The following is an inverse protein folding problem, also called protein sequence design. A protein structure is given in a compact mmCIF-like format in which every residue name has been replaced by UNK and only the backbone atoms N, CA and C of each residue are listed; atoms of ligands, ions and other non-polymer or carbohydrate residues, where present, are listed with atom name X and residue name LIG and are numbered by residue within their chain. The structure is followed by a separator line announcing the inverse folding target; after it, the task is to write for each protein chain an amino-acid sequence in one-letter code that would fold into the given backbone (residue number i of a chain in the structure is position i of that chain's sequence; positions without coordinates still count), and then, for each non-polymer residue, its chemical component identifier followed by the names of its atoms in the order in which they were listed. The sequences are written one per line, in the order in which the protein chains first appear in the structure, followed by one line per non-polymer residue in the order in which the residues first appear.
data_IF_035085953205
#
_entry.id   IF_035085953205
#
_cell.length_a   1.000
_cell.length_b   1.000
_cell.length_c   1.000
_cell.angle_alpha   90.00
_cell.angle_beta   90.00
_cell.angle_gamma   90.00
#
_symmetry.space_group_name_H-M   'P 1'
#
loop_
_entity.id
_entity.type
_entity.pdbx_description
1 polymer ?
#
# COMPACT_ATOMS: atom_id res chain seq x y z
N UNK A 1 -87.29 74.82 -34.66
CA UNK A 1 -86.21 75.02 -34.85
C UNK A 1 -85.85 74.86 -33.84
N UNK A 2 -84.66 73.88 -33.75
CA UNK A 2 -83.94 73.34 -34.67
C UNK A 2 -84.61 71.79 -34.95
N UNK A 3 -84.78 71.36 -36.16
CA UNK A 3 -84.15 69.75 -36.37
C UNK A 3 -83.10 69.15 -36.21
N UNK A 4 -83.08 68.07 -35.46
CA UNK A 4 -81.53 67.18 -35.21
C UNK A 4 -82.20 66.27 -35.95
N UNK A 5 -81.99 65.82 -37.08
CA UNK A 5 -82.52 64.94 -38.19
C UNK A 5 -81.13 63.70 -38.05
N UNK A 6 -80.58 63.15 -37.57
CA UNK A 6 -79.45 62.32 -37.45
C UNK A 6 -80.06 61.23 -38.71
N UNK A 7 -79.44 61.12 -39.49
CA UNK A 7 -79.84 60.30 -40.96
C UNK A 7 -79.55 58.95 -40.34
N UNK A 8 -80.69 57.67 -40.84
CA UNK A 8 -80.31 56.55 -40.87
C UNK A 8 -78.39 55.74 -41.40
N UNK A 9 -78.02 56.90 -42.17
CA UNK A 9 -76.69 56.55 -43.17
C UNK A 9 -75.81 56.92 -41.64
N UNK A 10 -75.88 58.07 -41.09
CA UNK A 10 -74.99 57.85 -40.42
C UNK A 10 -75.24 57.56 -39.09
N UNK A 11 -76.03 56.40 -38.33
CA UNK A 11 -75.69 55.43 -37.43
C UNK A 11 -75.70 54.29 -38.18
N UNK A 12 -75.71 54.02 -39.14
CA UNK A 12 -74.94 52.47 -39.93
C UNK A 12 -73.74 53.19 -40.26
N UNK A 13 -72.62 54.44 -40.49
CA UNK A 13 -71.40 54.32 -41.16
C UNK A 13 -70.76 54.96 -39.39
N UNK A 14 -71.27 54.94 -38.50
CA UNK A 14 -70.56 55.54 -37.33
C UNK A 14 -69.08 55.47 -37.24
N UNK A 15 -68.40 54.71 -38.08
CA UNK A 15 -67.63 54.59 -37.82
C UNK A 15 -66.60 55.39 -38.30
N UNK A 16 -67.31 56.01 -39.85
CA UNK A 16 -66.46 56.41 -40.79
C UNK A 16 -66.52 58.16 -40.50
N UNK A 17 -67.86 58.72 -40.24
CA UNK A 17 -68.60 60.02 -39.52
C UNK A 17 -68.04 60.21 -38.24
N UNK A 18 -68.19 59.53 -37.61
CA UNK A 18 -67.93 59.62 -36.13
C UNK A 18 -66.53 58.85 -35.40
N UNK A 19 -65.23 58.31 -36.29
CA UNK A 19 -64.20 57.46 -35.37
C UNK A 19 -63.69 57.92 -34.48
N UNK A 20 -63.52 56.73 -33.32
CA UNK A 20 -63.41 56.86 -32.22
C UNK A 20 -62.06 56.94 -32.21
N UNK A 21 -61.68 57.81 -31.26
CA UNK A 21 -60.30 57.73 -30.82
C UNK A 21 -59.25 57.10 -30.76
N UNK A 22 -58.06 56.57 -31.35
CA UNK A 22 -57.85 55.28 -30.95
C UNK A 22 -57.30 55.22 -29.53
N UNK A 23 -56.87 54.25 -28.88
CA UNK A 23 -56.49 53.86 -27.64
C UNK A 23 -55.01 54.17 -27.52
N UNK A 24 -54.37 55.25 -26.55
CA UNK A 24 -53.62 55.86 -26.20
C UNK A 24 -52.40 54.56 -26.01
N UNK A 25 -51.42 54.63 -26.71
CA UNK A 25 -49.83 53.66 -26.48
C UNK A 25 -49.82 52.96 -25.24
N UNK A 26 -50.10 53.97 -24.33
CA UNK A 26 -49.74 53.74 -22.64
C UNK A 26 -50.64 52.80 -21.84
N UNK A 27 -51.83 52.89 -22.86
CA UNK A 27 -52.69 52.23 -22.25
C UNK A 27 -53.31 50.91 -22.68
N UNK A 28 -52.73 50.53 -23.93
CA UNK A 28 -52.86 49.63 -25.04
C UNK A 28 -52.43 48.26 -24.90
N UNK A 29 -51.59 48.17 -23.77
CA UNK A 29 -50.96 46.99 -23.07
C UNK A 29 -51.76 46.16 -22.24
N UNK A 30 -52.74 47.29 -21.46
CA UNK A 30 -53.80 46.61 -20.86
C UNK A 30 -55.05 45.58 -21.34
N UNK A 31 -55.17 46.79 -22.20
CA UNK A 31 -56.91 46.77 -23.36
C UNK A 31 -56.95 45.66 -24.12
N UNK A 32 -57.53 44.76 -23.91
CA UNK A 32 -58.02 43.50 -24.76
C UNK A 32 -58.03 43.76 -26.34
N UNK A 33 -57.63 44.19 -27.15
CA UNK A 33 -57.98 44.44 -28.94
C UNK A 33 -57.77 42.67 -29.40
N UNK A 34 -58.89 42.12 -29.54
CA UNK A 34 -58.33 41.00 -30.48
C UNK A 34 -58.49 41.03 -31.57
N UNK A 35 -57.28 41.59 -32.48
CA UNK A 35 -56.95 41.15 -33.81
C UNK A 35 -56.99 39.78 -33.84
N UNK A 36 -57.31 39.62 -35.30
CA UNK A 36 -56.92 38.22 -36.01
C UNK A 36 -55.32 38.54 -36.21
N UNK A 37 -55.01 36.97 -35.78
CA UNK A 37 -53.37 36.69 -36.53
C UNK A 37 -52.93 37.50 -35.68
N UNK A 38 -52.66 37.72 -34.68
CA UNK A 38 -52.03 38.65 -33.51
C UNK A 38 -51.67 37.58 -32.48
N UNK A 39 -50.46 36.98 -31.57
CA UNK A 39 -50.40 36.53 -30.85
C UNK A 39 -50.65 37.05 -29.37
N UNK A 40 -52.01 37.01 -28.64
CA UNK A 40 -51.96 37.74 -27.38
C UNK A 40 -51.08 37.10 -26.35
N UNK A 41 -50.64 38.57 -26.10
CA UNK A 41 -49.44 38.56 -25.23
C UNK A 41 -49.81 38.70 -23.48
N UNK A 42 -49.63 38.52 -22.49
CA UNK A 42 -49.90 38.54 -20.99
C UNK A 42 -49.77 40.13 -20.73
N UNK A 43 -50.35 41.21 -20.52
CA UNK A 43 -49.98 42.50 -20.45
C UNK A 43 -48.98 42.96 -20.04
N UNK A 44 -48.03 42.53 -18.64
CA UNK A 44 -46.69 42.53 -18.21
C UNK A 44 -45.68 41.94 -19.42
N UNK A 45 -45.65 41.19 -19.95
CA UNK A 45 -44.44 40.56 -20.89
C UNK A 45 -44.42 41.23 -22.27
N UNK A 46 -45.50 42.26 -22.92
CA UNK A 46 -46.08 42.93 -24.12
C UNK A 46 -44.52 44.29 -24.47
N UNK A 47 -44.20 43.99 -23.32
CA UNK A 47 -42.78 45.16 -23.49
C UNK A 47 -41.38 44.35 -23.92
N UNK A 48 -41.35 42.52 -23.69
CA UNK A 48 -40.62 42.19 -23.26
C UNK A 48 -40.16 41.16 -24.46
N UNK A 49 -38.25 42.01 -25.12
CA UNK A 49 -37.79 41.56 -26.10
C UNK A 49 -37.87 40.14 -26.32
N UNK A 50 -39.04 39.33 -27.04
CA UNK A 50 -38.95 38.23 -27.79
C UNK A 50 -37.60 37.61 -28.53
N UNK A 51 -37.05 36.65 -28.10
CA UNK A 51 -35.84 36.17 -29.24
C UNK A 51 -35.78 36.30 -30.35
N UNK A 52 -34.89 36.70 -31.29
CA UNK A 52 -34.88 36.23 -33.07
C UNK A 52 -35.31 35.39 -33.05
N UNK A 53 -35.88 35.23 -34.81
CA UNK A 53 -36.51 33.84 -35.18
C UNK A 53 -35.76 33.32 -35.70
N UNK A 54 -34.52 33.37 -35.08
CA UNK A 54 -33.40 32.58 -35.60
C UNK A 54 -33.02 31.52 -34.66
N UNK A 55 -33.17 31.91 -33.23
CA UNK A 55 -33.29 31.38 -31.63
C UNK A 55 -33.33 30.19 -31.90
N UNK A 56 -32.63 28.87 -31.40
CA UNK A 56 -32.83 27.78 -31.62
C UNK A 56 -33.51 27.58 -29.97
N UNK A 57 -34.31 27.08 -29.85
CA UNK A 57 -35.23 26.54 -28.56
C UNK A 57 -34.97 25.20 -28.05
N UNK A 58 -33.69 24.89 -27.25
CA UNK A 58 -33.79 23.42 -27.03
C UNK A 58 -31.98 23.14 -26.47
N UNK A 59 -31.56 22.23 -25.46
CA UNK A 59 -30.45 22.00 -25.21
C UNK A 59 -29.32 21.38 -26.23
N UNK A 60 -28.13 22.63 -26.41
CA UNK A 60 -27.45 21.85 -27.72
C UNK A 60 -26.71 20.46 -26.98
N UNK A 61 -26.87 19.41 -27.95
CA UNK A 61 -25.47 18.07 -26.94
C UNK A 61 -24.59 18.45 -28.37
N UNK A 62 -23.42 18.84 -26.66
CA UNK A 62 -21.98 18.74 -26.93
C UNK A 62 -21.59 17.25 -27.81
N UNK A 63 -21.12 17.52 -29.13
CA UNK A 63 -20.74 16.19 -29.71
C UNK A 63 -19.43 15.85 -29.43
N UNK A 64 -19.54 14.78 -28.49
CA UNK A 64 -18.41 13.98 -27.74
C UNK A 64 -17.52 13.63 -28.48
N UNK A 65 -16.19 12.56 -27.72
CA UNK A 65 -15.72 12.04 -28.67
C UNK A 65 -16.11 11.41 -30.13
N UNK A 66 -15.39 11.47 -31.53
CA UNK A 66 -15.84 10.48 -32.34
C UNK A 66 -15.14 9.21 -32.31
N UNK A 67 -16.21 8.08 -33.10
CA UNK A 67 -15.12 6.98 -33.12
C UNK A 67 -14.02 7.25 -33.62
N UNK A 68 -13.78 7.65 -34.54
CA UNK A 68 -12.23 8.10 -35.41
C UNK A 68 -11.41 8.35 -33.95
N UNK A 69 -11.49 9.41 -33.17
CA UNK A 69 -10.31 9.86 -32.18
C UNK A 69 -10.39 8.48 -30.83
N UNK A 70 -11.74 7.48 -30.97
CA UNK A 70 -10.76 5.95 -29.93
C UNK A 70 -10.16 5.37 -30.97
N UNK A 71 -10.51 5.15 -31.76
CA UNK A 71 -9.62 3.97 -32.83
C UNK A 71 -8.20 4.72 -32.86
N UNK A 72 -7.74 5.97 -32.85
CA UNK A 72 -6.60 6.45 -33.36
C UNK A 72 -5.79 6.78 -32.01
N UNK A 73 -6.55 6.80 -30.72
CA UNK A 73 -6.05 7.12 -29.51
C UNK A 73 -4.65 5.84 -29.02
N UNK A 74 -4.61 4.58 -29.48
CA UNK A 74 -3.67 3.75 -29.55
C UNK A 74 -2.41 3.90 -30.11
N UNK A 75 -2.92 4.68 -31.75
CA UNK A 75 -1.88 4.70 -32.88
C UNK A 75 -0.68 5.95 -32.53
N UNK A 76 -0.16 6.04 -31.72
CA UNK A 76 1.13 6.98 -31.78
C UNK A 76 2.23 6.60 -32.08
N UNK A 77 2.92 7.69 -33.40
CA UNK A 77 3.90 7.50 -33.94
C UNK A 77 5.04 8.29 -34.26
N UNK A 78 6.25 7.92 -34.46
CA UNK A 78 7.58 8.96 -34.11
C UNK A 78 7.84 9.62 -33.03
N UNK A 79 7.51 10.72 -33.01
CA UNK A 79 8.16 11.85 -31.64
C UNK A 79 6.84 10.70 -30.48
N UNK A 80 5.61 10.91 -30.70
CA UNK A 80 4.66 10.81 -29.67
C UNK A 80 4.80 8.87 -29.16
N UNK A 81 5.13 7.98 -29.98
CA UNK A 81 5.73 6.84 -29.48
C UNK A 81 6.85 6.73 -28.91
N UNK A 82 7.50 7.71 -28.76
CA UNK A 82 9.08 8.12 -28.33
C UNK A 82 8.49 8.38 -26.37
N UNK A 83 8.12 9.50 -26.51
CA UNK A 83 7.34 10.26 -25.20
C UNK A 83 6.89 9.09 -24.67
N UNK A 84 6.16 8.29 -25.24
CA UNK A 84 5.69 7.32 -24.55
C UNK A 84 6.49 6.29 -24.18
N UNK A 85 7.08 5.50 -24.81
CA UNK A 85 8.42 4.65 -24.55
C UNK A 85 9.49 4.98 -23.30
N UNK A 86 9.59 6.14 -23.40
CA UNK A 86 10.15 6.67 -22.61
C UNK A 86 9.84 7.27 -20.95
N UNK A 87 8.26 7.47 -20.98
CA UNK A 87 7.80 7.54 -19.92
C UNK A 87 7.00 5.84 -19.37
N UNK A 88 6.99 4.95 -19.89
CA UNK A 88 6.80 3.34 -20.12
C UNK A 88 8.07 2.82 -19.27
N UNK A 89 9.70 3.27 -19.88
CA UNK A 89 10.43 2.44 -19.66
C UNK A 89 10.68 2.52 -18.32
N UNK A 90 9.74 3.04 -17.43
CA UNK A 90 10.51 2.89 -15.58
C UNK A 90 9.60 1.41 -15.44
N UNK A 91 8.53 1.21 -15.94
CA UNK A 91 7.91 -0.39 -15.66
C UNK A 91 9.25 -1.73 -15.85
N UNK A 92 8.83 -2.38 -15.03
CA UNK A 92 9.29 -3.87 -14.97
C UNK A 92 9.55 -4.27 -16.12
N UNK A 93 8.39 -4.70 -16.41
CA UNK A 93 8.16 -5.40 -17.96
C UNK A 93 8.92 -4.95 -18.94
N UNK A 94 8.58 -3.52 -19.50
CA UNK A 94 9.65 -2.99 -20.31
C UNK A 94 10.89 -3.37 -19.67
N UNK A 95 11.32 -2.79 -19.25
CA UNK A 95 12.85 -3.60 -18.83
C UNK A 95 13.24 -4.81 -18.79
N UNK A 96 12.64 -5.69 -18.52
CA UNK A 96 12.60 -7.13 -18.51
C UNK A 96 12.34 -8.28 -19.40
N UNK A 97 11.52 -7.20 -20.35
CA UNK A 97 10.81 -7.91 -21.92
C UNK A 97 11.14 -6.84 -22.82
N UNK A 98 12.66 -6.37 -22.89
CA UNK A 98 12.55 -5.66 -24.38
C UNK A 98 12.96 -5.89 -25.44
N UNK A 99 11.87 -5.85 -26.60
CA UNK A 99 11.16 -6.97 -27.99
C UNK A 99 12.64 -6.65 -28.84
N UNK A 100 13.03 -7.97 -29.18
CA UNK A 100 14.37 -8.44 -29.82
C UNK A 100 15.66 -7.93 -29.07
N UNK A 101 15.47 -7.87 -27.93
CA UNK A 101 16.92 -7.75 -26.95
C UNK A 101 16.80 -8.67 -25.59
N UNK A 102 18.13 -9.27 -25.34
CA UNK A 102 18.09 -10.33 -23.18
C UNK A 102 17.62 -8.75 -22.74
N UNK A 103 17.26 -9.49 -21.54
CA UNK A 103 17.18 -8.51 -20.26
C UNK A 103 18.65 -8.44 -20.01
N UNK A 104 18.91 -6.83 -20.09
CA UNK A 104 19.73 -6.15 -19.25
C UNK A 104 19.88 -5.87 -17.73
N UNK A 105 20.56 -6.67 -17.21
CA UNK A 105 21.16 -6.73 -15.48
C UNK A 105 21.43 -5.62 -15.23
N UNK A 106 22.26 -3.97 -16.34
CA UNK A 106 22.79 -3.56 -15.56
C UNK A 106 24.15 -3.81 -14.95
N UNK A 107 24.29 -4.42 -15.07
CA UNK A 107 26.35 -4.68 -14.67
C UNK A 107 27.39 -4.10 -15.45
N UNK A 108 28.31 -3.26 -14.59
CA UNK A 108 29.49 -2.62 -15.71
C UNK A 108 30.81 -3.90 -15.61
N UNK A 109 30.77 -4.11 -17.19
CA UNK A 109 31.47 -4.97 -17.60
C UNK A 109 33.35 -3.87 -17.71
N UNK A 110 33.79 -4.69 -17.55
CA UNK A 110 35.52 -3.94 -17.75
C UNK A 110 35.69 -3.40 -19.40
N UNK A 111 36.26 -2.08 -19.96
CA UNK A 111 36.27 -2.20 -20.39
C UNK A 111 36.87 -3.02 -21.95
N UNK A 112 38.06 -3.74 -21.02
CA UNK A 112 38.45 -4.93 -22.28
C UNK A 112 37.34 -6.06 -22.76
N UNK A 113 36.23 -5.66 -22.13
CA UNK A 113 35.60 -7.18 -22.48
C UNK A 113 34.65 -6.81 -23.83
N UNK A 114 34.88 -5.37 -24.38
CA UNK A 114 34.36 -4.35 -25.94
C UNK A 114 35.15 -4.90 -26.97
N UNK A 115 36.40 -5.23 -26.71
CA UNK A 115 37.33 -5.58 -27.61
C UNK A 115 36.88 -6.84 -28.66
N UNK A 116 36.57 -7.23 -29.61
CA UNK A 116 36.07 -8.01 -30.42
C UNK A 116 37.01 -9.87 -30.17
N UNK A 117 38.54 -9.34 -29.96
CA UNK A 117 39.74 -10.43 -29.56
C UNK A 117 39.22 -10.62 -28.19
N UNK A 118 38.17 -10.46 -27.24
CA UNK A 118 38.35 -10.64 -26.07
C UNK A 118 37.29 -12.03 -26.15
N UNK A 119 37.56 -12.94 -25.14
CA UNK A 119 37.29 -14.49 -24.71
C UNK A 119 36.91 -14.40 -23.57
N UNK A 120 35.31 -14.57 -22.77
CA UNK A 120 35.33 -15.06 -21.37
C UNK A 120 36.23 -16.48 -21.10
N UNK A 121 36.50 -16.58 -20.12
CA UNK A 121 37.32 -17.50 -19.28
C UNK A 121 38.44 -17.14 -18.54
N UNK A 122 39.15 -18.57 -18.15
CA UNK A 122 40.34 -18.45 -17.98
C UNK A 122 41.48 -19.42 -18.54
N UNK A 123 42.13 -18.63 -19.36
CA UNK A 123 43.25 -18.45 -20.09
C UNK A 123 44.37 -19.32 -19.06
N UNK A 124 44.33 -20.65 -19.40
CA UNK A 124 45.36 -21.66 -18.70
C UNK A 124 46.63 -21.19 -19.42
N UNK A 125 47.42 -20.82 -19.02
CA UNK A 125 49.14 -20.91 -19.19
C UNK A 125 49.26 -22.69 -19.56
N UNK A 126 50.15 -23.05 -20.75
CA UNK A 126 50.78 -24.09 -20.61
C UNK A 126 51.66 -23.93 -19.54
N UNK A 127 51.99 -25.32 -18.48
CA UNK A 127 52.77 -25.25 -17.29
C UNK A 127 54.03 -24.76 -17.50
N UNK A 128 55.26 -25.43 -16.57
CA UNK A 128 56.41 -24.91 -16.62
C UNK A 128 57.22 -26.37 -17.49
N UNK A 129 57.92 -25.93 -18.80
CA UNK A 129 58.50 -26.95 -19.06
C UNK A 129 59.68 -27.79 -18.12
N UNK A 130 58.64 -29.26 -17.94
CA UNK A 130 59.54 -30.05 -16.60
C UNK A 130 61.22 -30.17 -16.75
N UNK A 131 61.83 -30.29 -18.31
CA UNK A 131 63.17 -29.52 -18.29
C UNK A 131 63.92 -28.46 -17.60
N UNK A 132 63.26 -27.72 -17.48
CA UNK A 132 63.85 -26.62 -16.51
C UNK A 132 64.02 -26.50 -15.52
N UNK A 133 62.97 -27.34 -14.93
CA UNK A 133 63.01 -27.31 -13.18
C UNK A 133 64.11 -28.97 -13.16
N UNK A 134 64.05 -29.53 -13.71
CA UNK A 134 65.07 -30.64 -13.65
C UNK A 134 66.32 -30.51 -13.46
N UNK A 135 66.73 -29.19 -14.01
CA UNK A 135 68.37 -29.13 -14.61
C UNK A 135 68.24 -27.39 -14.76
N UNK A 136 67.99 -26.54 -13.48
CA UNK A 136 68.34 -25.24 -13.49
C UNK A 136 69.56 -24.75 -13.62
N UNK A 137 69.73 -23.96 -15.14
CA UNK A 137 70.45 -23.54 -16.04
C UNK A 137 70.97 -22.10 -15.05
N UNK A 138 71.96 -21.33 -14.82
CA UNK A 138 72.12 -20.65 -14.58
C UNK A 138 71.80 -20.18 -13.12
N UNK A 139 71.87 -20.69 -12.27
CA UNK A 139 72.30 -20.49 -10.94
C UNK A 139 74.16 -19.50 -10.99
N UNK A 140 74.00 -18.66 -10.07
CA UNK A 140 75.92 -18.23 -9.89
C UNK A 140 75.84 -18.79 -8.09
N UNK A 141 77.31 -18.62 -8.42
CA UNK A 141 77.88 -19.29 -6.88
C UNK A 141 77.27 -18.23 -6.00
N UNK A 142 76.36 -18.57 -4.50
CA UNK A 142 76.63 -17.57 -3.39
C UNK A 142 77.55 -16.89 -3.23
N UNK A 143 76.85 -15.54 -3.50
CA UNK A 143 77.45 -14.13 -2.28
C UNK A 143 78.17 -14.53 -1.16
N UNK A 144 79.60 -13.80 -1.00
CA UNK A 144 80.46 -14.37 0.44
C UNK A 144 79.57 -13.87 1.71
N UNK A 145 78.87 -12.88 1.75
CA UNK A 145 77.65 -12.90 2.57
C UNK A 145 76.97 -13.41 3.31
N UNK A 146 76.48 -14.41 2.47
CA UNK A 146 75.64 -15.53 2.41
C UNK A 146 76.19 -16.70 3.18
N UNK A 147 77.58 -17.13 2.39
CA UNK A 147 78.46 -17.65 4.04
C UNK A 147 78.38 -17.90 5.17
N UNK A 148 79.38 -15.90 5.23
CA UNK A 148 79.09 -15.61 6.73
C UNK A 148 78.46 -16.21 7.36
N UNK A 149 77.10 -15.94 6.86
CA UNK A 149 75.61 -16.41 8.20
C UNK A 149 75.38 -17.68 7.91
N UNK A 150 75.51 -18.52 7.29
CA UNK A 150 75.60 -19.78 7.03
C UNK A 150 76.62 -20.52 8.23
N UNK A 151 77.69 -20.16 7.93
CA UNK A 151 78.73 -20.21 9.70
C UNK A 151 78.38 -20.10 10.51
N UNK A 152 77.78 -18.93 10.73
CA UNK A 152 76.75 -18.31 12.18
C UNK A 152 76.03 -19.24 12.70
N UNK A 153 75.32 -19.73 11.79
CA UNK A 153 73.75 -20.38 12.16
C UNK A 153 73.02 -21.74 11.98
N UNK A 154 74.35 -22.05 11.27
CA UNK A 154 74.46 -23.46 11.00
C UNK A 154 75.63 -24.47 11.56
N UNK A 155 76.88 -23.65 11.69
CA UNK A 155 78.19 -24.14 11.65
C UNK A 155 78.94 -24.44 10.47
N UNK A 156 78.20 -24.42 9.20
CA UNK A 156 78.43 -24.60 8.02
C UNK A 156 79.54 -24.04 7.71
N UNK A 157 81.29 -24.23 7.90
CA UNK A 157 82.54 -23.94 7.45
C UNK A 157 82.66 -24.28 6.40
N UNK A 158 83.39 -23.08 5.23
CA UNK A 158 84.11 -23.85 4.25
C UNK A 158 85.67 -24.61 4.91
N UNK A 159 85.71 -25.39 3.80
CA UNK A 159 86.91 -26.77 4.53
C UNK A 159 88.14 -25.71 4.60
N UNK A 160 88.68 -25.66 5.74
CA UNK A 160 89.91 -25.11 5.83
C UNK A 160 89.59 -23.65 7.23
N UNK A 161 88.30 -23.31 7.04
CA UNK A 161 88.32 -21.56 7.33
C UNK A 161 88.34 -22.10 9.64
N UNK A 162 89.06 -20.81 10.06
CA UNK A 162 89.15 -21.04 11.57
C UNK A 162 88.05 -20.62 12.03
N UNK A 163 87.71 -20.77 13.12
CA UNK A 163 86.61 -20.15 13.90
C UNK A 163 86.62 -18.38 14.77
N UNK A 164 86.07 -17.61 14.12
CA UNK A 164 86.09 -16.83 14.40
C UNK A 164 84.87 -16.28 15.38
N UNK A 165 85.45 -16.06 16.55
CA UNK A 165 83.79 -15.74 17.76
C UNK A 165 83.76 -14.18 17.69
N UNK A 166 84.08 -13.34 16.78
CA UNK A 166 83.55 -11.70 16.42
C UNK A 166 83.84 -11.30 18.20
N UNK A 167 84.56 -11.47 19.23
CA UNK A 167 84.84 -10.81 20.00
C UNK A 167 85.08 -8.93 20.32
N UNK A 168 84.60 -8.41 20.22
CA UNK A 168 84.95 -7.03 20.31
C UNK A 168 86.27 -6.48 21.63
N UNK A 169 87.31 -7.05 21.25
CA UNK A 169 88.28 -6.69 22.71
C UNK A 169 88.45 -5.33 22.86
N UNK A 170 88.73 -4.87 24.04
CA UNK A 170 88.97 -3.45 24.28
C UNK A 170 89.88 -3.27 24.45
N UNK A 171 91.45 -3.97 23.56
CA UNK A 171 92.73 -4.25 24.15
C UNK A 171 93.44 -5.22 22.56
N UNK A 172 94.17 -5.03 22.04
CA UNK A 172 94.67 -5.59 20.77
C UNK A 172 95.25 -7.07 21.27
N UNK A 173 94.31 -7.80 20.66
CA UNK A 173 94.45 -9.48 21.43
C UNK A 173 95.66 -10.25 21.10
N UNK A 174 96.43 -10.07 20.24
CA UNK A 174 97.68 -10.27 19.71
C UNK A 174 98.16 -9.42 20.33
N UNK A 175 98.38 -8.60 21.40
CA UNK A 175 99.28 -8.23 21.85
C UNK A 175 99.06 -8.11 23.41
N UNK A 176 98.22 -7.73 23.95
CA UNK A 176 97.92 -7.83 25.35
C UNK A 176 98.26 -9.00 26.17
N UNK A 177 98.77 -8.99 27.80
CA UNK A 177 98.87 -9.82 27.96
C UNK A 177 97.31 -9.56 29.51
N UNK A 178 97.01 -10.60 29.31
CA UNK A 178 95.52 -10.68 29.99
C UNK A 178 95.98 -11.11 31.74
N UNK A 179 95.36 -10.16 32.83
CA UNK A 179 96.27 -10.32 34.05
C UNK A 179 95.86 -8.99 34.52
N UNK A 180 95.73 -9.60 36.28
CA UNK A 180 95.46 -8.10 37.41
C UNK A 180 96.44 -8.24 38.11
N UNK A 181 96.58 -6.44 38.36
CA UNK A 181 97.59 -5.89 39.30
C UNK A 181 97.06 -4.99 39.84
N UNK A 182 97.35 -4.84 41.87
CA UNK A 182 96.49 -4.33 42.17
C UNK A 182 97.66 -3.74 43.26
N UNK A 183 97.61 -1.98 42.96
CA UNK A 183 98.63 -1.01 43.99
C UNK A 183 97.75 -0.28 44.74
N UNK A 184 98.27 -0.56 46.54
CA UNK A 184 97.27 0.26 47.38
C UNK A 184 97.86 1.34 47.53
N UNK A 185 97.15 2.51 47.70
CA UNK A 185 97.66 3.78 49.12
C UNK A 185 96.80 3.63 49.85
N UNK A 186 96.59 3.48 51.61
CA UNK A 186 96.34 3.44 52.40
C UNK A 186 95.61 4.14 52.69
N UNK A 187 94.62 4.43 52.14
CA UNK A 187 93.15 5.04 53.05
C UNK A 187 91.80 3.83 52.77
N UNK A 188 91.62 3.27 53.49
CA UNK A 188 90.14 2.44 53.84
C UNK A 188 89.04 3.36 53.40
N UNK A 189 88.81 3.26 51.79
CA UNK A 189 88.43 3.97 50.93
C UNK A 189 86.78 4.39 51.54
N UNK A 190 86.13 5.06 51.91
CA UNK A 190 84.74 6.31 52.30
C UNK A 190 84.19 6.70 53.44
N UNK A 191 85.08 6.55 54.43
CA UNK A 191 85.04 6.98 56.07
C UNK A 191 84.50 8.27 56.44
N UNK A 192 85.59 9.09 56.02
CA UNK A 192 85.19 10.42 55.80
C UNK A 192 84.70 10.96 55.80
N UNK A 193 83.78 10.66 54.33
CA UNK A 193 83.08 11.52 53.43
C UNK A 193 81.86 11.58 54.65
N UNK A 194 81.29 10.06 55.18
CA UNK A 194 80.14 10.09 55.42
C UNK A 194 79.70 10.57 57.20
N UNK A 195 80.81 11.17 57.79
CA UNK A 195 80.85 12.00 59.05
C UNK A 195 80.59 13.01 58.76
N UNK A 196 80.95 13.70 58.10
CA UNK A 196 80.69 15.27 57.82
C UNK A 196 79.19 15.65 57.14
N UNK A 197 78.41 14.48 56.29
CA UNK A 197 77.31 14.96 55.77
C UNK A 197 76.16 14.40 56.99
N UNK A 198 76.14 13.81 57.95
CA UNK A 198 74.84 13.16 58.95
C UNK A 198 75.33 14.34 60.24
N UNK A 199 73.63 15.36 60.08
CA UNK A 199 74.00 16.44 60.62
C UNK A 199 72.64 15.80 61.97
N UNK A 200 72.28 15.20 62.00
CA UNK A 200 71.34 14.90 62.90
C UNK A 200 72.20 13.88 64.09
N UNK A 201 73.32 13.97 64.14
CA UNK A 201 74.44 13.07 64.94
C UNK A 201 74.91 14.60 65.89
N UNK A 202 75.34 14.39 66.79
CA UNK A 202 76.08 15.70 67.88
C UNK A 202 77.85 15.43 67.15
N UNK A 203 78.73 16.06 67.76
CA UNK A 203 79.77 15.76 67.67
C UNK A 203 79.99 14.65 68.22
N UNK A 204 79.98 14.11 68.89
CA UNK A 204 80.24 12.72 69.61
C UNK A 204 79.25 11.44 69.17
N UNK A 205 78.70 11.64 67.44
CA UNK A 205 78.06 10.75 67.12
C UNK A 205 76.48 9.84 67.52
N UNK A 206 76.27 10.98 68.64
CA UNK A 206 74.65 10.29 69.50
C UNK A 206 73.49 11.37 68.80
N UNK A 207 72.71 10.69 69.08
CA UNK A 207 71.25 11.57 68.95
C UNK A 207 70.50 12.40 69.88
N UNK A 208 70.63 13.77 70.25
CA UNK A 208 70.12 14.57 70.72
C UNK A 208 68.94 14.02 71.58
N UNK A 209 68.47 14.20 72.60
CA UNK A 209 67.43 13.07 73.70
C UNK A 209 66.26 14.39 73.35
N UNK A 210 64.84 14.59 73.53
CA UNK A 210 64.03 15.09 73.52
C UNK A 210 63.85 15.70 74.95
N UNK A 211 63.80 17.12 74.95
CA UNK A 211 63.40 18.19 75.64
C UNK A 211 62.29 18.33 76.22
N UNK A 212 61.93 17.92 77.44
CA UNK A 212 60.55 18.61 77.86
C UNK A 212 60.56 20.11 78.10
N UNK A 213 59.36 21.00 77.42
CA UNK A 213 59.34 22.02 77.85
C UNK A 213 57.93 22.72 78.38
N UNK A 214 57.57 23.53 78.93
CA UNK A 214 56.11 24.07 79.57
C UNK A 214 55.35 23.85 78.23
N UNK A 215 54.31 23.57 78.84
CA UNK A 215 52.62 23.73 77.62
C UNK A 215 52.24 25.23 77.14
N UNK A 216 52.35 25.84 77.84
CA UNK A 216 52.69 27.49 77.51
C UNK A 216 52.83 28.14 76.06
N UNK A 217 54.23 27.58 76.45
CA UNK A 217 55.64 28.25 75.65
C UNK A 217 55.27 27.16 74.40
N UNK A 218 54.63 25.90 74.13
CA UNK A 218 54.31 24.98 73.32
C UNK A 218 52.78 25.92 72.24
N UNK A 219 52.00 26.12 73.12
CA UNK A 219 51.09 27.04 72.61
C UNK A 219 50.94 28.33 71.91
N UNK A 220 51.77 28.99 72.40
CA UNK A 220 51.82 29.99 72.32
C UNK A 220 53.13 29.82 70.97
N UNK A 221 53.90 28.73 70.79
CA UNK A 221 54.48 28.38 69.43
C UNK A 221 53.83 28.24 68.16
N UNK A 222 52.69 27.48 68.79
CA UNK A 222 52.06 26.73 67.73
C UNK A 222 50.61 28.07 66.82
N UNK A 223 50.54 28.89 67.60
CA UNK A 223 49.72 30.21 67.05
C UNK A 223 50.87 31.17 66.23
N UNK A 224 51.68 31.46 66.82
CA UNK A 224 52.55 31.92 66.10
C UNK A 224 53.75 31.85 65.07
N UNK A 225 53.90 30.45 65.39
CA UNK A 225 54.88 29.99 64.04
C UNK A 225 54.05 28.88 63.33
N UNK A 226 54.32 28.97 62.34
CA UNK A 226 53.63 28.11 61.03
C UNK A 226 53.87 26.75 60.59
N UNK A 227 53.51 25.83 61.27
CA UNK A 227 53.92 24.61 60.84
C UNK A 227 53.46 24.05 59.46
N UNK A 228 54.92 23.33 59.29
CA UNK A 228 54.48 22.89 57.86
C UNK A 228 53.83 21.91 57.47
N UNK A 229 52.72 21.83 56.80
CA UNK A 229 52.13 21.44 56.16
C UNK A 229 50.07 21.34 56.69
N UNK A 230 50.30 22.04 57.72
CA UNK A 230 49.42 23.09 58.55
C UNK A 230 48.47 24.41 58.05
N UNK A 231 47.47 24.43 58.44
CA UNK A 231 46.91 26.05 57.95
C UNK A 231 47.45 26.86 59.70
N UNK A 232 47.77 27.84 59.09
CA UNK A 232 48.14 28.88 59.71
C UNK A 232 46.22 28.74 61.30
N UNK A 233 46.96 28.33 62.79
CA UNK A 233 46.06 28.66 63.37
C UNK A 233 45.69 29.70 64.28
N UNK A 234 44.51 30.55 63.77
CA UNK A 234 44.09 31.62 64.12
C UNK A 234 43.47 31.17 65.85
N UNK A 235 43.03 30.81 66.55
CA UNK A 235 42.88 30.56 67.87
C UNK A 235 41.60 30.64 68.03
N UNK A 236 40.68 29.87 66.63
CA UNK A 236 39.27 29.50 66.07
C UNK A 236 38.92 28.57 66.91
N UNK A 237 39.29 27.56 67.64
CA UNK A 237 38.49 26.52 68.89
C UNK A 237 38.82 25.53 67.16
N UNK A 238 38.02 24.62 67.79
CA UNK A 238 36.97 23.15 66.85
C UNK A 238 35.44 23.73 66.67
N UNK A 239 35.08 24.04 65.05
CA UNK A 239 34.09 23.93 64.64
C UNK A 239 32.88 23.25 65.16
N UNK A 240 31.80 23.93 65.33
CA UNK A 240 30.78 23.10 65.58
C UNK A 240 29.98 22.55 64.65
N UNK A 241 30.50 21.83 63.79
CA UNK A 241 30.32 20.64 62.63
C UNK A 241 31.46 19.85 62.48
N UNK A 242 30.25 17.84 62.22
CA UNK A 242 31.34 16.88 61.75
C UNK A 242 32.28 17.34 61.14
N UNK A 243 33.14 16.47 61.38
CA UNK A 243 34.43 16.37 60.29
C UNK A 243 34.23 16.32 58.80
N UNK A 244 32.83 15.75 58.68
CA UNK A 244 32.62 15.53 56.93
C UNK A 244 31.51 16.74 56.29
N UNK A 245 31.17 17.31 57.24
CA UNK A 245 30.46 19.01 56.85
C UNK A 245 31.23 19.91 56.18
N UNK A 246 31.36 19.83 54.73
CA UNK A 246 31.18 20.78 53.64
C UNK A 246 31.07 22.24 53.87
N UNK A 247 31.86 23.19 53.94
CA UNK A 247 31.24 24.39 54.25
C UNK A 247 31.49 25.25 52.80
N UNK A 248 30.22 26.01 52.98
CA UNK A 248 29.44 26.46 51.73
C UNK A 248 28.24 26.72 51.78
N UNK A 249 27.43 27.12 50.51
CA UNK A 249 26.33 27.88 50.04
C UNK A 249 25.99 26.74 48.52
N UNK A 250 25.37 25.55 49.33
CA UNK A 250 24.90 24.85 48.13
C UNK A 250 23.94 25.11 47.12
N UNK A 251 24.25 24.59 45.82
CA UNK A 251 23.75 25.08 44.91
C UNK A 251 22.18 24.55 43.93
N UNK A 252 21.92 23.61 44.92
CA UNK A 252 20.76 22.23 44.43
C UNK A 252 19.61 23.14 44.99
N UNK A 253 18.99 23.67 44.58
CA UNK A 253 17.49 24.02 44.75
C UNK A 253 16.47 23.78 43.20
N UNK A 254 16.75 22.77 42.32
CA UNK A 254 15.57 22.56 41.51
C UNK A 254 15.22 20.64 41.85
N UNK A 255 14.08 20.65 42.57
CA UNK A 255 13.30 19.32 42.66
C UNK A 255 12.81 18.40 41.07
N UNK A 256 13.18 19.31 40.37
CA UNK A 256 12.66 18.71 38.77
C UNK A 256 13.87 18.57 37.96
N UNK A 257 13.95 17.00 37.78
CA UNK A 257 15.33 17.09 36.93
C UNK A 257 14.93 17.32 35.53
N UNK A 258 15.93 17.77 34.28
CA UNK A 258 15.56 17.94 32.97
C UNK A 258 14.86 16.56 32.40
N UNK A 259 15.23 15.41 32.67
CA UNK A 259 14.29 14.19 32.27
C UNK A 259 13.02 14.39 32.79
N UNK A 260 12.46 15.08 33.69
CA UNK A 260 10.88 14.95 34.27
C UNK A 260 10.71 16.03 33.65
N UNK A 261 11.25 17.03 33.32
CA UNK A 261 11.13 18.19 32.33
C UNK A 261 10.49 17.31 31.17
N UNK A 262 11.34 16.53 30.00
CA UNK A 262 11.10 16.17 28.75
C UNK A 262 10.12 15.15 28.84
N UNK A 263 9.67 14.45 30.03
CA UNK A 263 8.77 13.19 29.78
C UNK A 263 7.01 13.61 30.21
N UNK A 264 7.38 15.07 30.82
CA UNK A 264 6.06 15.84 31.73
C UNK A 264 5.16 14.63 32.78
N UNK A 265 3.99 14.93 33.02
CA UNK A 265 3.35 14.48 34.28
C UNK A 265 2.17 14.45 33.31
N UNK A 266 1.89 13.55 32.65
CA UNK A 266 0.64 13.47 31.59
C UNK A 266 -0.01 12.60 32.19
N UNK A 267 -1.41 12.48 32.56
CA UNK A 267 -2.38 11.78 32.48
C UNK A 267 -2.59 10.57 31.96
N UNK A 268 -2.93 9.13 32.10
CA UNK A 268 -3.22 8.60 31.01
C UNK A 268 -4.23 9.00 30.00
N UNK A 269 -5.09 9.94 30.25
CA UNK A 269 -5.64 9.83 29.29
C UNK A 269 -5.16 10.89 27.80
N UNK A 270 -4.18 11.72 28.49
CA UNK A 270 -3.09 12.31 28.10
C UNK A 270 -2.42 12.25 26.74
N UNK A 271 -1.97 10.66 27.46
CA UNK A 271 -0.76 9.78 27.19
C UNK A 271 -1.51 8.92 25.40
N UNK A 272 -3.11 9.24 25.78
CA UNK A 272 -3.45 8.00 24.57
C UNK A 272 -3.62 8.89 23.33
N UNK A 273 -3.33 8.29 22.20
CA UNK A 273 -3.34 8.99 21.00
C UNK A 273 -4.33 9.76 21.14
N UNK A 274 -5.11 10.62 19.80
CA UNK A 274 -6.00 11.44 19.50
C UNK A 274 -7.23 10.49 19.04
N UNK A 275 -8.76 10.71 19.56
CA UNK A 275 -9.67 9.52 19.11
C UNK A 275 -10.11 10.06 17.40
N UNK A 276 -9.62 10.88 17.21
CA UNK A 276 -9.89 10.91 15.14
C UNK A 276 -8.62 10.81 14.25
N UNK A 277 -7.37 10.26 14.86
CA UNK A 277 -6.95 8.98 13.80
C UNK A 277 -7.82 7.95 12.88
N UNK A 278 -7.44 7.69 11.88
CA UNK A 278 -8.23 7.30 11.28
C UNK A 278 -9.80 6.87 11.03
N UNK A 279 -10.29 7.57 11.69
CA UNK A 279 -11.79 7.64 11.40
C UNK A 279 -12.22 9.47 11.48
N UNK A 280 -13.25 9.52 10.76
CA UNK A 280 -13.72 11.13 10.56
C UNK A 280 -15.01 10.64 11.78
N UNK A 281 -14.59 12.08 13.16
CA UNK A 281 -15.79 11.93 14.09
C UNK A 281 -16.66 12.88 13.66
N UNK A 282 -16.17 13.89 12.81
CA UNK A 282 -17.33 15.12 12.55
C UNK A 282 -18.61 14.09 12.14
N UNK A 283 -19.64 15.44 13.06
CA UNK A 283 -21.17 14.80 12.65
C UNK A 283 -21.37 14.67 11.28
N UNK A 284 -22.20 13.56 10.53
CA UNK A 284 -22.79 13.71 9.26
C UNK A 284 -21.74 13.02 8.34
N UNK A 285 -20.31 12.81 8.64
CA UNK A 285 -19.54 12.20 8.06
C UNK A 285 -18.51 10.98 8.93
N UNK A 286 -19.21 10.44 9.48
CA UNK A 286 -19.11 9.13 10.39
C UNK A 286 -18.81 8.27 9.54
N UNK A 287 -17.80 7.54 9.38
CA UNK A 287 -17.79 6.33 8.86
C UNK A 287 -18.13 4.71 10.49
N UNK A 288 -18.94 5.63 10.48
CA UNK A 288 -19.40 4.21 11.43
C UNK A 288 -21.07 3.97 11.36
N UNK A 289 -21.24 2.78 10.87
CA UNK A 289 -22.66 2.19 9.98
C UNK A 289 -23.16 1.17 11.19
N UNK A 290 -24.21 0.73 11.62
CA UNK A 290 -24.91 -0.17 12.06
C UNK A 290 -25.43 -1.30 11.36
N UNK A 291 -26.02 -0.83 10.02
CA UNK A 291 -26.51 -1.77 8.89
C UNK A 291 -25.25 -2.20 8.26
N UNK A 292 -25.29 -3.57 8.16
CA UNK A 292 -24.40 -4.42 6.84
C UNK A 292 -24.90 -4.59 5.89
N UNK A 293 -26.03 -3.86 5.38
CA UNK A 293 -26.35 -3.76 4.10
C UNK A 293 -25.48 -2.57 3.37
N UNK A 294 -25.28 -3.03 1.86
CA UNK A 294 -24.84 -1.49 0.84
C UNK A 294 -25.29 -0.56 0.91
N UNK A 295 -24.70 0.55 0.60
CA UNK A 295 -25.36 1.64 0.91
C UNK A 295 -25.17 1.96 -1.05
N UNK A 296 -26.33 2.39 -1.73
CA UNK A 296 -25.93 2.71 -2.81
C UNK A 296 -27.94 2.34 -3.23
N UNK A 297 -27.72 2.20 -4.16
CA UNK A 297 -29.03 2.27 -5.45
C UNK A 297 -29.02 0.88 -6.41
N UNK A 298 -29.66 0.02 -6.16
CA UNK A 298 -29.10 -1.33 -6.97
C UNK A 298 -29.95 -1.11 -8.71
N UNK A 299 -29.13 -1.77 -9.17
CA UNK A 299 -29.33 -1.48 -10.85
C UNK A 299 -30.48 -2.45 -11.31
N UNK A 300 -31.04 -3.21 -10.44
CA UNK A 300 -32.47 -3.71 -10.40
C UNK A 300 -32.76 -2.90 -9.22
N UNK A 301 -34.22 -2.72 -9.74
CA UNK A 301 -34.97 -1.94 -8.50
C UNK A 301 -36.19 -3.20 -8.02
N UNK A 302 -35.51 -3.52 -6.94
CA UNK A 302 -36.22 -4.79 -6.74
C UNK A 302 -36.93 -4.12 -5.21
N UNK A 303 -35.64 -3.21 -4.50
CA UNK A 303 -35.82 -2.27 -3.38
C UNK A 303 -36.90 -1.40 -3.31
N UNK A 304 -38.09 -1.28 -4.27
CA UNK A 304 -38.73 -0.94 -4.73
C UNK A 304 -40.10 -1.46 -4.96
N UNK A 305 -41.69 -0.92 -4.97
CA UNK A 305 -42.69 -1.59 -5.07
C UNK A 305 -42.99 -1.17 -6.67
N UNK A 306 -43.36 -2.55 -7.69
CA UNK A 306 -43.39 -1.86 -9.26
C UNK A 306 -44.34 -0.75 -9.87
N UNK A 307 -44.32 0.36 -10.39
CA UNK A 307 -45.48 1.16 -10.49
C UNK A 307 -46.71 0.31 -11.31
N UNK A 308 -47.66 0.70 -10.42
CA UNK A 308 -49.04 0.09 -11.26
C UNK A 308 -49.17 0.11 -12.86
N UNK A 309 -49.20 1.61 -12.94
CA UNK A 309 -48.58 2.02 -14.71
C UNK A 309 -47.21 2.32 -14.89
N UNK A 310 -46.74 1.67 -15.99
CA UNK A 310 -45.15 1.78 -16.73
C UNK A 310 -45.39 2.87 -17.36
N UNK A 311 -44.51 4.09 -17.11
CA UNK A 311 -44.63 5.53 -17.93
C UNK A 311 -43.34 5.15 -19.12
N UNK A 312 -44.16 5.44 -20.51
CA UNK A 312 -43.59 5.03 -21.95
C UNK A 312 -41.75 5.60 -21.36
N UNK A 313 -41.61 6.36 -20.89
CA UNK A 313 -39.98 6.91 -20.31
C UNK A 313 -39.51 6.05 -19.53
N UNK A 314 -39.99 4.96 -19.31
CA UNK A 314 -39.32 4.48 -17.94
C UNK A 314 -38.31 3.78 -17.90
N UNK A 315 -37.04 3.91 -17.96
CA UNK A 315 -35.70 3.13 -17.97
C UNK A 315 -35.30 1.96 -16.64
N UNK A 316 -36.07 2.27 -15.76
CA UNK A 316 -35.85 1.67 -14.72
C UNK A 316 -35.87 0.01 -14.67
N UNK A 317 -35.49 -0.69 -14.04
CA UNK A 317 -35.94 -2.41 -14.19
C UNK A 317 -36.10 -2.36 -12.65
N UNK A 318 -37.60 -3.19 -12.42
CA UNK A 318 -37.81 -3.37 -11.18
C UNK A 318 -38.10 -4.89 -11.12
N UNK A 319 -37.05 -6.00 -11.64
CA UNK A 319 -37.02 -7.27 -11.68
C UNK A 319 -38.25 -8.27 -11.88
N UNK A 320 -39.33 -7.39 -13.06
CA UNK A 320 -40.07 -7.86 -13.60
C UNK A 320 -40.19 -8.01 -15.50
N UNK A 321 -38.48 -7.53 -15.98
CA UNK A 321 -38.23 -7.80 -17.04
C UNK A 321 -37.53 -9.26 -17.46
N UNK A 322 -37.74 -9.69 -18.73
CA UNK A 322 -37.43 -11.23 -19.20
C UNK A 322 -35.94 -10.76 -19.67
N UNK A 323 -34.73 -11.88 -19.38
CA UNK A 323 -33.55 -11.94 -19.95
C UNK A 323 -33.92 -11.86 -21.93
N UNK A 324 -32.61 -11.49 -22.33
CA UNK A 324 -32.43 -11.23 -23.92
C UNK A 324 -33.11 -12.17 -24.63
N UNK A 325 -32.91 -13.57 -24.14
CA UNK A 325 -32.94 -14.86 -24.29
C UNK A 325 -34.36 -15.22 -24.57
N UNK A 326 -34.86 -14.85 -24.09
CA UNK A 326 -36.32 -15.00 -23.80
C UNK A 326 -37.17 -13.66 -25.09
N UNK A 327 -36.99 -12.83 -24.74
CA UNK A 327 -37.19 -11.96 -25.64
C UNK A 327 -36.81 -12.62 -27.53
N UNK A 328 -35.76 -12.69 -27.50
CA UNK A 328 -35.57 -13.25 -28.65
C UNK A 328 -36.17 -14.89 -29.32
N UNK A 329 -36.77 -15.86 -28.32
CA UNK A 329 -37.68 -16.71 -28.62
C UNK A 329 -39.04 -16.71 -27.93
N UNK A 330 -40.06 -16.01 -27.60
CA UNK A 330 -40.82 -15.79 -27.03
C UNK A 330 -41.83 -17.11 -27.14
N UNK A 331 -42.31 -17.36 -25.81
CA UNK A 331 -42.81 -18.26 -25.97
C UNK A 331 -44.21 -18.44 -26.43
N UNK A 332 -45.05 -19.47 -26.90
CA UNK A 332 -46.30 -19.65 -27.74
C UNK A 332 -47.22 -18.90 -27.02
N UNK A 333 -47.36 -18.61 -26.11
CA UNK A 333 -48.55 -17.68 -25.26
C UNK A 333 -49.08 -16.11 -25.43
N UNK A 334 -47.15 -16.06 -25.21
CA UNK A 334 -47.00 -14.26 -25.48
C UNK A 334 -47.61 -13.95 -26.63
N UNK A 335 -47.73 -14.04 -27.41
CA UNK A 335 -48.41 -13.94 -29.06
C UNK A 335 -49.89 -13.42 -28.44
N UNK A 336 -50.18 -14.30 -27.63
CA UNK A 336 -52.19 -14.06 -27.12
C UNK A 336 -51.90 -12.91 -25.35
N UNK A 337 -50.82 -12.09 -25.81
CA UNK A 337 -50.70 -11.27 -24.61
C UNK A 337 -50.39 -11.39 -23.04
N UNK A 338 -49.90 -12.79 -23.19
CA UNK A 338 -49.81 -13.68 -21.90
C UNK A 338 -48.16 -13.79 -21.74
N UNK A 339 -47.76 -12.51 -20.41
CA UNK A 339 -46.03 -13.20 -20.08
C UNK A 339 -45.82 -14.34 -19.36
N UNK A 340 -44.34 -14.36 -19.35
CA UNK A 340 -44.37 -15.71 -19.05
C UNK A 340 -44.01 -15.68 -16.99
N UNK A 341 -44.26 -14.51 -16.66
CA UNK A 341 -44.47 -13.95 -15.06
C UNK A 341 -45.24 -14.14 -14.87
N UNK A 342 -46.66 -14.77 -15.64
CA UNK A 342 -48.37 -15.70 -15.64
C UNK A 342 -48.01 -16.84 -14.85
N UNK A 343 -47.56 -17.49 -15.72
CA UNK A 343 -47.19 -18.73 -15.51
C UNK A 343 -46.38 -19.01 -14.32
N UNK A 344 -45.54 -18.28 -14.15
CA UNK A 344 -44.46 -17.98 -12.38
C UNK A 344 -45.14 -17.96 -11.46
N UNK A 345 -46.82 -16.94 -11.58
CA UNK A 345 -47.90 -16.42 -10.58
C UNK A 345 -48.06 -17.60 -9.85
N UNK A 346 -47.78 -18.15 -8.66
CA UNK A 346 -48.05 -18.51 -7.62
C UNK A 346 -49.95 -18.49 -7.44
N UNK A 347 -50.46 -19.30 -7.68
CA UNK A 347 -52.04 -19.71 -7.04
C UNK A 347 -52.62 -20.29 -6.11
N UNK A 348 -53.44 -20.31 -5.80
CA UNK A 348 -54.11 -20.94 -4.61
C UNK A 348 -54.81 -22.36 -5.50
N UNK A 349 -54.99 -23.25 -4.87
CA UNK A 349 -55.26 -25.07 -5.50
C UNK A 349 -56.45 -24.74 -6.32
N UNK A 350 -57.90 -23.88 -5.84
CA UNK A 350 -58.81 -23.64 -6.91
C UNK A 350 -58.70 -23.24 -8.15
N UNK A 351 -58.32 -22.05 -7.96
CA UNK A 351 -57.94 -21.32 -8.88
C UNK A 351 -56.44 -22.13 -10.21
N UNK A 352 -56.03 -22.29 -9.76
CA UNK A 352 -55.02 -23.34 -10.99
C UNK A 352 -56.00 -24.52 -11.36
N UNK A 353 -57.07 -25.24 -10.48
CA UNK A 353 -57.31 -26.10 -11.54
C UNK A 353 -58.75 -26.05 -11.67
N UNK A 354 -59.15 -24.44 -11.89
CA UNK A 354 -60.45 -24.28 -13.06
C UNK A 354 -59.71 -23.38 -14.16
N UNK A 355 -58.29 -22.86 -13.63
CA UNK A 355 -57.60 -22.63 -15.28
C UNK A 355 -57.40 -23.89 -16.18
N UNK A 356 -56.95 -24.88 -15.23
CA UNK A 356 -56.70 -26.65 -16.33
C UNK A 356 -57.89 -26.82 -16.63
N UNK A 357 -58.71 -27.14 -16.04
CA UNK A 357 -59.96 -27.24 -16.44
C UNK A 357 -60.77 -25.96 -17.47
N UNK A 358 -60.80 -25.18 -17.63
CA UNK A 358 -60.97 -24.30 -18.56
C UNK A 358 -59.79 -24.68 -19.98
N UNK A 359 -58.59 -24.49 -19.42
CA UNK A 359 -57.90 -25.43 -20.66
C UNK A 359 -57.53 -26.51 -21.63
N UNK A 360 -58.92 -27.35 -20.81
CA UNK A 360 -59.63 -28.83 -21.60
C UNK A 360 -58.42 -29.68 -20.94
N UNK A 361 -57.77 -29.85 -19.79
CA UNK A 361 -57.47 -30.88 -19.05
C UNK A 361 -58.23 -31.77 -17.95
N UNK A 362 -58.68 -32.91 -17.94
CA UNK A 362 -59.21 -33.66 -17.11
C UNK A 362 -58.22 -34.20 -16.38
N UNK A 363 -58.66 -33.99 -14.83
CA UNK A 363 -58.32 -34.57 -13.95
C UNK A 363 -58.64 -35.43 -13.12
N UNK A 364 -58.88 -36.65 -12.23
CA UNK A 364 -59.43 -36.80 -10.82
C UNK A 364 -58.81 -36.20 -10.09
N UNK A 365 -60.00 -36.58 -9.27
CA UNK A 365 -59.77 -35.79 -7.69
C UNK A 365 -58.57 -36.46 -6.99
N UNK A 366 -57.88 -37.29 -7.28
CA UNK A 366 -56.87 -38.41 -6.60
C UNK A 366 -55.36 -38.09 -7.05
N UNK A 367 -55.42 -37.67 -8.22
CA UNK A 367 -54.10 -37.74 -9.06
C UNK A 367 -54.24 -36.08 -9.11
N UNK A 368 -55.27 -35.44 -9.13
CA UNK A 368 -54.71 -33.69 -9.13
C UNK A 368 -54.07 -33.23 -7.63
N UNK A 369 -55.35 -33.88 -6.84
CA UNK A 369 -53.94 -33.67 -5.12
C UNK A 369 -52.50 -34.47 -5.04
N UNK A 370 -52.41 -35.34 -5.73
CA UNK A 370 -50.86 -35.98 -5.33
C UNK A 370 -49.98 -35.29 -6.61
N UNK A 371 -49.87 -34.77 -7.55
CA UNK A 371 -49.92 -33.99 -8.46
C UNK A 371 -49.37 -32.32 -7.78
N UNK A 372 -50.39 -31.86 -7.12
CA UNK A 372 -50.27 -30.79 -6.41
C UNK A 372 -49.62 -30.74 -5.41
N UNK A 373 -48.78 -31.73 -4.20
CA UNK A 373 -48.65 -32.18 -3.08
C UNK A 373 -47.32 -32.05 -3.81
N UNK A 374 -46.57 -33.05 -4.92
CA UNK A 374 -44.96 -32.82 -5.91
C UNK A 374 -45.27 -31.55 -5.83
N UNK A 375 -45.83 -30.63 -6.30
CA UNK A 375 -45.77 -29.40 -7.07
C UNK A 375 -45.11 -28.51 -6.03
N UNK A 376 -46.42 -28.50 -4.44
CA UNK A 376 -45.64 -27.96 -3.68
C UNK A 376 -44.45 -28.18 -2.74
N UNK A 377 -44.33 -29.55 -3.11
CA UNK A 377 -42.73 -29.97 -2.34
C UNK A 377 -41.37 -29.24 -3.72
N UNK A 378 -41.35 -28.77 -4.29
CA UNK A 378 -40.46 -27.74 -5.38
C UNK A 378 -40.22 -26.57 -5.13
N UNK A 379 -41.28 -26.28 -3.79
CA UNK A 379 -40.74 -24.92 -3.32
C UNK A 379 -40.63 -25.03 -1.85
N UNK A 380 -39.30 -24.28 -0.92
CA UNK A 380 -38.93 -24.45 -0.14
C UNK A 380 -39.49 -23.95 0.82
N UNK A 381 -40.66 -23.17 0.76
CA UNK A 381 -41.56 -22.37 1.68
C UNK A 381 -43.05 -22.96 1.85
N UNK A 382 -43.45 -23.03 3.48
CA UNK A 382 -44.40 -23.28 4.09
C UNK A 382 -45.67 -22.61 2.99
N UNK A 383 -46.03 -22.18 2.58
CA UNK A 383 -47.62 -21.62 1.42
C UNK A 383 -48.22 -22.70 0.76
N UNK A 384 -49.24 -22.63 0.35
CA UNK A 384 -50.16 -23.82 0.03
C UNK A 384 -50.86 -22.94 -1.44
N UNK A 385 -49.57 -22.17 -2.09
CA UNK A 385 -49.55 -21.82 -3.27
C UNK A 385 -48.51 -22.12 -4.29
N UNK A 386 -48.91 -22.70 -5.53
CA UNK A 386 -47.96 -23.53 -6.84
C UNK A 386 -48.37 -22.58 -7.89
N UNK A 387 -47.35 -22.62 -8.53
CA UNK A 387 -47.22 -21.87 -10.09
C UNK A 387 -47.78 -22.57 -10.93
N UNK A 388 -48.39 -22.16 -12.15
CA UNK A 388 -49.18 -22.92 -13.24
C UNK A 388 -47.76 -24.13 -13.94
N UNK A 389 -46.52 -23.34 -14.01
CA UNK A 389 -45.03 -23.81 -14.61
C UNK A 389 -44.89 -25.05 -13.53
N UNK A 390 -44.71 -24.93 -12.37
CA UNK A 390 -44.58 -26.10 -11.80
C UNK A 390 -45.14 -27.40 -11.82
N UNK A 391 -46.63 -27.02 -11.84
CA UNK A 391 -47.74 -28.24 -11.98
C UNK A 391 -47.70 -28.64 -13.01
N UNK A 392 -47.69 -28.36 -14.10
CA UNK A 392 -47.03 -28.61 -15.54
C UNK A 392 -46.19 -29.58 -15.71
N UNK A 393 -45.20 -28.67 -14.85
CA UNK A 393 -43.54 -29.77 -14.78
C UNK A 393 -43.64 -31.05 -14.80
N UNK A 394 -44.48 -31.26 -13.42
CA UNK A 394 -44.68 -32.58 -12.95
C UNK A 394 -45.65 -33.32 -13.17
N UNK A 395 -46.93 -33.02 -13.59
CA UNK A 395 -47.49 -33.54 -14.42
C UNK A 395 -47.03 -33.95 -16.00
N UNK A 396 -45.98 -33.37 -16.27
CA UNK A 396 -44.89 -33.55 -17.72
C UNK A 396 -44.26 -34.67 -17.55
N UNK A 397 -43.96 -34.51 -16.77
CA UNK A 397 -43.03 -36.17 -15.74
C UNK A 397 -43.82 -37.37 -15.63
N UNK A 398 -45.08 -36.93 -15.08
CA UNK A 398 -46.17 -37.92 -15.08
C UNK A 398 -46.54 -38.77 -16.32
N UNK A 399 -46.52 -38.02 -16.96
CA UNK A 399 -47.04 -38.60 -18.60
C UNK A 399 -45.54 -39.15 -19.30
N UNK A 400 -44.23 -38.28 -19.33
CA UNK A 400 -43.43 -39.04 -19.58
C UNK A 400 -42.84 -40.47 -18.82
N UNK A 401 -42.90 -40.61 -17.82
CA UNK A 401 -43.00 -41.74 -17.05
C UNK A 401 -43.88 -42.64 -17.35
N UNK A 402 -45.27 -42.70 -17.81
CA UNK A 402 -46.64 -43.30 -18.05
C UNK A 402 -45.93 -43.85 -19.44
N UNK A 403 -45.53 -43.42 -20.04
CA UNK A 403 -45.33 -43.04 -21.76
C UNK A 403 -43.72 -44.12 -21.81
N UNK A 404 -43.00 -44.26 -21.00
CA UNK A 404 -41.78 -45.06 -20.34
C UNK A 404 -42.23 -46.03 -20.10
N UNK A 405 -43.35 -46.39 -19.30
CA UNK A 405 -43.72 -47.67 -18.88
C UNK A 405 -44.54 -48.02 -19.89
N UNK A 406 -45.74 -47.52 -20.86
CA UNK A 406 -45.94 -48.10 -21.66
C UNK A 406 -44.94 -49.09 -22.93
N UNK A 407 -43.78 -47.62 -23.23
CA UNK A 407 -43.19 -48.31 -24.25
C UNK A 407 -42.04 -49.67 -23.99
N UNK A 408 -41.75 -50.08 -22.74
CA UNK A 408 -41.54 -50.78 -22.00
C UNK A 408 -42.49 -51.82 -22.21
N UNK A 409 -43.57 -51.98 -21.93
CA UNK A 409 -44.53 -52.96 -21.54
C UNK A 409 -44.72 -53.67 -23.35
N UNK A 410 -44.40 -52.48 -24.08
CA UNK A 410 -44.80 -52.82 -25.91
C UNK A 410 -43.59 -53.65 -26.11
N UNK A 411 -42.62 -53.16 -25.71
CA UNK A 411 -40.89 -53.75 -26.21
C UNK A 411 -40.59 -55.13 -25.60
N UNK A 412 -41.52 -55.79 -24.65
CA UNK A 412 -41.28 -57.35 -24.00
C UNK A 412 -41.39 -58.46 -25.27
N UNK A 413 -40.59 -59.37 -25.18
CA UNK A 413 -40.82 -60.17 -26.44
C UNK A 413 -41.84 -61.13 -26.23
N UNK A 414 -43.02 -61.59 -26.88
CA UNK A 414 -44.16 -62.26 -26.86
C UNK A 414 -43.47 -63.80 -27.05
N UNK A 415 -43.54 -64.02 -25.78
CA UNK A 415 -42.84 -65.69 -25.43
C UNK A 415 -44.22 -66.52 -25.43
N UNK A 416 -44.07 -67.01 -27.10
CA UNK A 416 -45.36 -68.24 -27.09
C UNK A 416 -45.34 -68.41 -28.64
N UNK A 417 -44.62 -68.32 -29.81
CA UNK A 417 -44.78 -69.68 -30.80
C UNK A 417 -43.69 -69.64 -31.49
N UNK A 418 -43.46 -71.11 -31.44
CA UNK A 418 -42.37 -71.60 -31.92
C UNK A 418 -41.56 -71.33 -33.60
N UNK A 419 -40.65 -70.78 -33.50
CA UNK A 419 -40.26 -71.55 -34.90
C UNK A 419 -39.61 -72.08 -34.97
N UNK A 420 -39.87 -72.99 -35.98
CA UNK A 420 -39.02 -74.22 -36.88
C UNK A 420 -38.05 -73.45 -37.72
N UNK A 421 -36.85 -73.40 -36.76
CA UNK A 421 -35.00 -73.26 -38.33
C UNK A 421 -35.71 -74.39 -39.19
N UNK A 422 -35.71 -74.31 -40.59
CA UNK A 422 -35.30 -74.56 -41.46
C UNK A 422 -33.55 -73.80 -42.28
N UNK A 423 -32.57 -74.83 -42.60
CA UNK A 423 -31.08 -74.23 -42.57
C UNK A 423 -31.58 -74.00 -44.49
N UNK A 424 -31.28 -73.02 -44.59
CA UNK A 424 -30.89 -72.76 -46.30
C UNK A 424 -29.41 -72.51 -46.53
N UNK A 425 -28.69 -73.86 -46.98
CA UNK A 425 -27.67 -73.49 -47.56
C UNK A 425 -27.73 -72.87 -48.76
N UNK A 426 -26.54 -71.73 -48.87
CA UNK A 426 -25.51 -71.74 -50.36
C UNK A 426 -24.32 -71.05 -50.56
N UNK A 427 -23.02 -71.61 -50.58
CA UNK A 427 -22.52 -71.19 -51.27
C UNK A 427 -21.41 -70.44 -50.57
#
# INVERSE_FOLDING_TARGET
VHDTGESVKDAVQADILNPQPPTPRELDRFRRPFEPGKINVHWAQVSDKIPAADFPYGIRTHKGQTVQTTIEAGRKEGIAEYLQQRGESIYESSKREPLGKSYNRGHELPGVVNEPSFRFGIKQSQGEIGKQVLFPRGQGVDPPEVHERYVRTHGDYAPGEPVNRKYAWPVDPVKHRFGYGQEGIGLQAGKGVRDALTMDRDSSGAFPATRVVPREAEDFRRVNNDELGKGRNMMQGKPPVPADFAFGVSTNDSGVTAAECVRGWYPQEEQLPDPDLGACLRVGRRNVTQETRPFGCPSIRNDIPKPRFRSVADTQNYGNEVGASALLNPQRFELAGIPDSDFLRRRPQGDVRDILTCAGYSFDDEQFTDIWERALGLFEDDQPLVSLDALLFVYANDIDEDVAVRCNSLSAPLHGMGSRTRPISAK
#
